data_IF_119948399885
#
_entry.id   IF_119948399885
#
_cell.length_a   1.000
_cell.length_b   1.000
_cell.length_c   1.000
_cell.angle_alpha   90.00
_cell.angle_beta   90.00
_cell.angle_gamma   90.00
#
_symmetry.space_group_name_H-M   'P 1'
#
loop_
_entity.id
_entity.type
_entity.pdbx_description
1 polymer ?
#
# COMPACT_ATOMS: atom_id res chain seq x y z
N UNK A 1 33.80 -32.31 20.80
CA UNK A 1 34.49 -31.50 22.26
C UNK A 1 35.74 -32.41 22.58
N UNK A 2 36.31 -33.72 21.55
CA UNK A 2 37.09 -34.58 22.18
C UNK A 2 38.24 -34.32 20.95
N UNK A 3 38.43 -33.41 20.85
CA UNK A 3 39.73 -33.06 20.37
C UNK A 3 40.51 -32.22 21.40
N UNK A 4 40.73 -32.79 23.14
CA UNK A 4 41.63 -32.26 24.11
C UNK A 4 42.85 -31.88 23.65
N UNK A 5 43.82 -32.76 22.81
CA UNK A 5 45.45 -32.33 22.92
C UNK A 5 45.86 -31.22 21.24
N UNK A 6 44.88 -30.31 21.18
CA UNK A 6 44.98 -29.03 20.55
C UNK A 6 44.56 -27.80 20.18
N UNK A 7 44.88 -26.82 20.68
CA UNK A 7 44.23 -26.12 21.40
C UNK A 7 43.90 -25.06 20.10
N UNK A 8 44.54 -25.18 19.15
CA UNK A 8 44.48 -24.46 17.42
C UNK A 8 43.34 -24.99 16.89
N UNK A 9 42.68 -26.11 17.06
CA UNK A 9 41.78 -26.70 16.69
C UNK A 9 40.76 -26.89 17.86
N UNK A 10 40.64 -26.74 19.00
CA UNK A 10 39.97 -26.53 19.92
C UNK A 10 38.81 -24.70 19.58
N UNK A 11 39.83 -24.09 19.54
CA UNK A 11 39.40 -22.68 19.21
C UNK A 11 38.82 -22.03 17.34
N UNK A 12 39.12 -23.46 16.76
CA UNK A 12 38.81 -23.14 15.27
C UNK A 12 37.09 -23.74 15.73
N UNK A 13 37.08 -24.79 16.24
CA UNK A 13 35.95 -25.54 16.80
C UNK A 13 34.96 -24.45 17.53
N UNK A 14 35.38 -24.02 18.52
CA UNK A 14 34.49 -22.89 19.43
C UNK A 14 33.99 -22.12 18.58
N UNK A 15 34.95 -21.20 17.29
CA UNK A 15 34.51 -20.17 16.16
C UNK A 15 33.35 -20.98 15.55
N UNK A 16 33.48 -22.12 14.98
CA UNK A 16 32.53 -22.37 14.28
C UNK A 16 31.27 -23.21 14.99
N UNK A 17 31.21 -23.25 15.95
CA UNK A 17 30.33 -23.65 17.09
C UNK A 17 29.37 -22.42 16.72
N UNK A 18 29.80 -21.22 17.57
CA UNK A 18 29.04 -20.02 17.55
C UNK A 18 28.97 -19.67 16.40
N UNK A 19 29.30 -19.71 15.44
CA UNK A 19 28.57 -19.40 13.67
C UNK A 19 27.90 -20.08 13.77
N UNK A 20 27.75 -21.41 14.11
CA UNK A 20 26.37 -22.10 13.64
C UNK A 20 25.31 -22.18 14.25
N UNK A 21 25.35 -21.31 15.95
CA UNK A 21 24.56 -21.16 16.20
C UNK A 21 23.88 -19.88 16.07
N UNK A 22 24.19 -18.97 15.91
CA UNK A 22 23.85 -17.87 15.32
C UNK A 22 23.41 -18.20 13.66
N UNK A 23 23.87 -19.05 13.05
CA UNK A 23 23.28 -19.26 11.84
C UNK A 23 21.64 -20.37 12.08
N UNK A 24 21.71 -21.01 13.15
CA UNK A 24 20.46 -21.91 13.78
C UNK A 24 19.33 -20.60 13.96
N UNK A 25 20.12 -19.58 14.70
CA UNK A 25 18.87 -18.74 15.46
C UNK A 25 18.28 -17.91 13.75
N UNK A 26 19.05 -17.62 13.16
CA UNK A 26 18.50 -16.32 12.20
C UNK A 26 17.98 -17.82 11.44
N UNK A 27 18.23 -18.69 11.27
CA UNK A 27 17.09 -19.85 10.18
C UNK A 27 15.82 -20.01 10.54
N UNK A 28 15.89 -20.54 12.19
CA UNK A 28 14.89 -20.27 12.82
C UNK A 28 14.03 -19.04 12.64
N UNK A 29 14.34 -17.99 12.97
CA UNK A 29 13.23 -16.92 12.70
C UNK A 29 12.93 -16.77 11.30
N UNK A 30 13.48 -16.85 10.36
CA UNK A 30 13.72 -16.80 9.07
C UNK A 30 12.10 -17.98 8.26
N UNK A 31 12.68 -19.07 8.99
CA UNK A 31 11.69 -20.28 9.11
C UNK A 31 9.95 -19.42 9.55
N UNK A 32 10.09 -19.25 10.91
CA UNK A 32 8.72 -19.00 11.63
C UNK A 32 8.38 -17.51 10.21
N UNK A 33 8.45 -16.59 10.06
CA UNK A 33 8.33 -15.91 8.74
C UNK A 33 7.65 -16.65 7.78
N UNK A 34 8.60 -17.46 7.35
CA UNK A 34 8.30 -18.30 5.69
C UNK A 34 6.76 -19.00 6.29
N UNK A 35 6.89 -19.78 7.35
CA UNK A 35 5.72 -20.16 8.01
C UNK A 35 4.19 -19.91 8.33
N UNK A 36 4.19 -18.15 8.12
CA UNK A 36 2.94 -17.47 8.76
C UNK A 36 2.45 -17.78 7.28
N UNK A 37 0.35 -17.74 7.61
CA UNK A 37 -0.21 -17.74 6.69
C UNK A 37 -0.12 -16.75 5.42
N UNK A 38 0.04 -16.74 4.28
CA UNK A 38 0.03 -15.79 3.45
C UNK A 38 -1.32 -15.35 2.72
N UNK A 39 -1.86 -14.18 2.44
CA UNK A 39 -3.12 -13.53 2.32
C UNK A 39 -3.20 -14.00 0.59
N UNK A 40 -3.99 -14.79 0.21
CA UNK A 40 -4.31 -14.69 -1.48
C UNK A 40 -4.23 -14.21 -2.10
N UNK A 41 -4.16 -12.88 -2.03
CA UNK A 41 -4.09 -11.80 -2.51
C UNK A 41 -3.02 -10.93 -2.67
N UNK A 42 -1.96 -11.11 -1.70
CA UNK A 42 -0.61 -10.78 -1.55
C UNK A 42 0.48 -10.87 -2.74
N UNK A 43 0.03 -11.56 -3.67
CA UNK A 43 0.93 -11.67 -5.13
C UNK A 43 0.06 -10.77 -6.12
N UNK A 44 -1.24 -10.41 -5.62
CA UNK A 44 -2.12 -9.38 -7.10
C UNK A 44 -1.11 -7.93 -7.01
N UNK A 45 -1.79 -7.36 -8.53
CA UNK A 45 -1.74 -6.32 -8.79
C UNK A 45 -2.95 -5.28 -7.56
N UNK A 46 -2.66 -4.22 -7.75
CA UNK A 46 -3.18 -3.36 -6.75
C UNK A 46 -3.71 -1.99 -7.72
N UNK A 47 -5.15 -2.26 -7.44
CA UNK A 47 -5.83 -0.72 -8.12
C UNK A 47 -5.57 0.12 -6.75
N UNK A 48 -5.03 1.72 -6.99
CA UNK A 48 -4.83 2.65 -5.80
C UNK A 48 -5.86 3.61 -6.26
N UNK A 49 -6.65 4.07 -4.94
CA UNK A 49 -6.97 5.43 -5.25
C UNK A 49 -6.79 6.64 -4.29
N UNK A 50 -6.84 7.51 -4.99
CA UNK A 50 -6.36 8.87 -3.77
C UNK A 50 -7.13 9.45 -4.11
N UNK A 51 -8.23 10.35 -2.66
CA UNK A 51 -8.84 11.20 -3.03
C UNK A 51 -8.37 12.33 -1.96
N UNK A 52 -9.12 13.30 -2.50
CA UNK A 52 -8.90 14.19 -1.70
C UNK A 52 -10.18 14.51 -0.79
N UNK A 53 -9.42 15.02 0.98
CA UNK A 53 -10.24 15.00 1.69
C UNK A 53 -10.80 16.35 2.29
N UNK A 54 -11.22 16.48 3.13
CA UNK A 54 -11.25 17.97 4.19
C UNK A 54 -9.66 18.66 4.00
N UNK A 55 -10.24 20.09 3.92
CA UNK A 55 -9.46 21.16 2.93
C UNK A 55 -9.12 21.61 1.94
N UNK A 56 -9.69 21.84 1.07
CA UNK A 56 -10.19 22.34 0.11
C UNK A 56 -9.08 22.13 -0.78
N UNK A 57 -8.58 23.32 -1.70
CA UNK A 57 -7.57 23.27 -2.45
C UNK A 57 -5.87 22.49 -2.25
N UNK A 58 -5.93 22.47 -0.34
CA UNK A 58 -4.43 22.43 -0.06
C UNK A 58 -4.84 20.45 0.03
N UNK A 59 -5.89 20.30 0.61
CA UNK A 59 -6.09 18.78 0.40
C UNK A 59 -6.14 18.14 -0.79
N UNK A 60 -6.68 18.54 -1.68
CA UNK A 60 -5.83 18.60 -3.94
C UNK A 60 -4.60 18.17 -4.05
N UNK A 61 -3.60 19.41 -3.70
CA UNK A 61 -2.08 19.20 -3.16
C UNK A 61 -1.34 18.27 -2.05
N UNK A 62 -2.14 17.87 -1.11
CA UNK A 62 -1.72 16.74 -0.41
C UNK A 62 -1.86 15.71 -1.08
N UNK A 63 -3.42 14.96 -2.07
CA UNK A 63 -3.54 14.01 -2.68
C UNK A 63 -2.49 14.26 -3.87
N UNK A 64 -2.02 15.15 -4.62
CA UNK A 64 -0.95 14.99 -5.45
C UNK A 64 0.40 14.74 -4.90
N UNK A 65 0.93 15.11 -3.82
CA UNK A 65 1.75 14.83 -3.09
C UNK A 65 1.90 13.31 -2.47
N UNK A 66 0.87 12.98 -2.49
CA UNK A 66 0.69 10.81 -1.73
C UNK A 66 0.81 10.27 -3.46
N UNK A 67 0.22 11.02 -4.12
CA UNK A 67 0.30 10.40 -5.84
C UNK A 67 1.65 10.18 -6.49
N UNK A 68 2.47 11.10 -5.83
CA UNK A 68 3.96 11.52 -6.52
C UNK A 68 4.70 10.45 -5.26
N UNK A 69 4.28 10.28 -4.36
CA UNK A 69 4.93 9.19 -2.90
C UNK A 69 4.48 7.99 -3.68
N UNK A 70 3.56 7.38 -4.20
CA UNK A 70 3.09 6.00 -4.53
C UNK A 70 4.04 5.60 -5.66
N UNK A 71 4.09 6.95 -6.73
CA UNK A 71 4.62 6.29 -7.80
C UNK A 71 6.19 5.87 -7.82
N UNK A 72 6.64 7.08 -6.95
CA UNK A 72 8.12 7.14 -7.19
C UNK A 72 8.54 5.81 -6.11
N UNK A 73 7.80 4.93 -4.92
CA UNK A 73 7.57 4.16 -4.18
C UNK A 73 7.50 2.85 -5.20
N UNK A 74 6.89 2.73 -6.14
CA UNK A 74 6.20 1.67 -7.35
C UNK A 74 7.68 1.54 -8.13
N UNK A 75 8.46 2.79 -8.59
CA UNK A 75 9.28 3.21 -9.50
C UNK A 75 10.93 2.25 -8.82
N UNK A 76 10.84 2.85 -7.75
CA UNK A 76 12.22 2.01 -6.61
C UNK A 76 11.57 0.30 -6.79
N UNK A 77 10.62 -0.07 -6.53
CA UNK A 77 9.69 -1.30 -6.62
C UNK A 77 9.96 -2.13 -7.83
N UNK A 78 10.22 -1.07 -8.58
CA UNK A 78 10.62 -1.86 -10.30
C UNK A 78 9.12 -2.39 -10.61
N UNK A 79 8.04 -1.96 -9.94
CA UNK A 79 6.66 -1.84 -10.48
C UNK A 79 6.27 -1.24 -11.54
N UNK A 80 5.14 -1.20 -12.30
CA UNK A 80 4.61 -0.54 -13.63
C UNK A 80 3.42 -0.01 -12.91
N UNK A 81 2.82 1.40 -13.25
CA UNK A 81 2.19 1.99 -12.75
C UNK A 81 1.20 2.43 -14.55
N UNK A 82 0.11 2.44 -14.49
CA UNK A 82 -1.20 2.57 -15.35
C UNK A 82 -2.22 3.55 -14.48
N UNK A 83 -2.16 4.81 -15.27
CA UNK A 83 -3.43 6.32 -14.43
C UNK A 83 -4.59 5.37 -15.37
N UNK A 84 -5.70 5.00 -14.62
CA UNK A 84 -6.64 4.86 -15.29
C UNK A 84 -7.87 5.95 -15.01
N UNK A 85 -7.65 6.88 -13.93
CA UNK A 85 -8.48 7.73 -14.25
C UNK A 85 -7.64 8.82 -12.95
N UNK A 86 -8.30 10.53 -13.51
CA UNK A 86 -7.38 11.12 -12.31
C UNK A 86 -8.31 12.48 -12.87
N UNK A 87 -8.77 13.57 -11.68
CA UNK A 87 -9.53 14.09 -11.68
C UNK A 87 -8.51 15.82 -11.03
N UNK A 88 -7.75 16.11 -11.58
CA UNK A 88 -7.16 17.26 -11.62
C UNK A 88 -7.69 18.65 -11.33
N UNK A 89 -6.92 19.54 -10.34
CA UNK A 89 -7.52 20.69 -10.33
C UNK A 89 -6.50 21.94 -11.02
N UNK A 90 -7.06 23.22 -10.84
CA UNK A 90 -6.12 24.31 -12.00
C UNK A 90 -4.75 24.62 -11.53
N UNK A 91 -4.90 24.48 -10.17
CA UNK A 91 -3.66 24.45 -9.06
C UNK A 91 -2.48 23.35 -9.43
N UNK A 92 -2.78 22.50 -10.20
CA UNK A 92 -1.62 20.96 -10.27
C UNK A 92 -2.22 19.98 -8.64
N UNK A 93 -3.21 20.34 -7.98
CA UNK A 93 -3.68 19.52 -7.06
C UNK A 93 -4.80 18.14 -7.82
N UNK A 94 -5.00 16.71 -7.15
CA UNK A 94 -5.77 15.91 -7.60
C UNK A 94 -6.67 16.00 -6.34
N UNK A 95 -8.01 15.72 -6.75
CA UNK A 95 -9.08 15.48 -6.45
C UNK A 95 -9.54 14.05 -5.99
N UNK A 96 -9.16 13.53 -7.37
CA UNK A 96 -9.40 12.01 -7.17
C UNK A 96 -8.41 11.40 -8.39
N UNK A 97 -8.10 10.27 -8.10
CA UNK A 97 -6.85 9.79 -8.86
C UNK A 97 -6.62 7.60 -8.58
N UNK A 98 -7.15 7.20 -9.48
CA UNK A 98 -6.67 5.80 -9.81
C UNK A 98 -5.97 5.01 -10.21
N UNK A 99 -5.25 4.58 -9.99
CA UNK A 99 -3.85 3.60 -10.41
C UNK A 99 -4.10 2.57 -10.22
N UNK A 100 -3.51 1.66 -11.63
CA UNK A 100 -3.44 0.16 -11.15
C UNK A 100 -1.72 0.14 -11.07
N UNK A 101 -1.03 -0.28 -10.10
CA UNK A 101 0.40 -1.03 -10.11
C UNK A 101 0.14 -2.33 -10.04
N UNK A 102 1.14 -2.68 -11.11
CA UNK A 102 1.47 -3.74 -11.78
C UNK A 102 3.05 -4.50 -10.94
N UNK A 103 3.14 -5.42 -10.08
CA UNK A 103 4.23 -5.98 -9.46
C UNK A 103 4.19 -6.90 -8.58
N UNK A 104 5.00 -8.06 -8.63
CA UNK A 104 5.22 -8.96 -7.68
C UNK A 104 5.04 -8.47 -6.58
N UNK A 105 4.06 -8.75 -5.36
CA UNK A 105 4.07 -8.53 -3.75
C UNK A 105 3.43 -6.82 -3.67
N UNK A 106 2.66 -6.47 -4.92
CA UNK A 106 2.65 -5.23 -4.93
C UNK A 106 1.49 -5.00 -3.53
N UNK A 107 0.47 -5.75 -3.75
CA UNK A 107 -1.05 -6.01 -2.42
C UNK A 107 -0.10 -5.81 -1.27
N UNK A 108 0.83 -7.15 -1.11
CA UNK A 108 0.88 -7.43 0.50
C UNK A 108 1.72 -6.22 0.80
N UNK A 109 2.26 -4.75 -0.04
CA UNK A 109 2.98 -3.91 0.24
C UNK A 109 2.10 -2.98 0.37
N UNK A 110 1.15 -2.50 -0.08
CA UNK A 110 0.24 -1.68 -0.26
C UNK A 110 -0.94 -1.84 0.50
N UNK A 111 -1.25 -3.09 0.79
CA UNK A 111 -2.43 -2.77 1.35
C UNK A 111 -2.47 -2.19 2.66
N UNK A 112 -1.57 -1.85 3.69
CA UNK A 112 -1.49 -1.03 4.68
C UNK A 112 -1.90 0.12 4.39
N UNK A 113 -1.76 0.45 3.74
CA UNK A 113 -1.76 2.16 3.09
C UNK A 113 -3.55 2.31 2.98
N UNK A 114 -4.16 1.62 2.92
CA UNK A 114 -5.92 2.04 2.92
C UNK A 114 -5.52 3.01 4.67
N UNK A 115 -6.78 3.60 3.91
CA UNK A 115 -7.14 4.75 5.05
C UNK A 115 -7.39 6.55 5.07
N UNK A 116 -6.92 6.68 5.94
CA UNK A 116 -7.40 8.66 5.96
C UNK A 116 -5.60 9.01 6.06
N UNK A 117 -5.12 9.46 5.40
CA UNK A 117 -3.72 10.24 5.52
C UNK A 117 -4.10 11.61 6.06
N UNK A 118 -3.47 11.87 6.91
CA UNK A 118 -3.25 13.40 7.20
C UNK A 118 -2.03 14.29 7.50
N UNK A 119 -2.27 15.29 7.21
CA UNK A 119 -0.66 16.17 6.93
C UNK A 119 -0.94 17.53 7.93
N UNK A 120 -0.27 17.89 8.37
CA UNK A 120 -0.01 19.16 9.50
C UNK A 120 0.94 19.99 8.72
N UNK A 121 0.95 20.85 7.58
CA UNK A 121 1.96 22.39 6.97
C UNK A 121 1.69 23.64 7.04
N UNK A 122 2.40 24.18 6.61
CA UNK A 122 1.84 25.25 6.34
C UNK A 122 1.44 25.23 4.84
N UNK A 123 0.24 25.34 4.18
CA UNK A 123 -0.07 24.94 3.24
C UNK A 123 0.48 26.00 1.87
N UNK A 124 0.63 25.91 0.83
CA UNK A 124 1.21 26.76 -0.27
C UNK A 124 -0.05 27.83 -0.47
N UNK A 125 -1.76 27.30 0.08
CA UNK A 125 -2.51 28.20 -0.03
C UNK A 125 -2.26 29.42 1.11
N UNK A 126 -1.24 29.07 1.64
CA UNK A 126 -1.51 30.27 3.19
C UNK A 126 -0.72 31.07 2.75
N UNK A 127 -0.96 32.65 3.14
CA UNK A 127 -0.12 33.71 2.49
C UNK A 127 0.30 34.14 4.48
N UNK A 128 -0.17 33.23 5.28
CA UNK A 128 -0.11 33.86 6.80
C UNK A 128 1.09 33.24 7.45
N UNK A 129 1.35 32.13 7.05
CA UNK A 129 2.30 31.57 8.02
C UNK A 129 1.54 30.01 8.79
N UNK A 130 0.29 30.24 8.62
CA UNK A 130 -0.05 29.46 9.20
C UNK A 130 -0.47 28.13 9.39
N UNK A 131 0.05 27.17 10.58
CA UNK A 131 -0.19 25.65 10.26
C UNK A 131 -1.78 25.40 10.17
N UNK A 132 -1.70 24.41 8.89
CA UNK A 132 -3.45 23.60 9.06
C UNK A 132 -3.44 22.34 8.86
N UNK A 133 -4.51 22.00 8.73
CA UNK A 133 -4.71 20.17 8.81
C UNK A 133 -5.08 19.72 7.33
N UNK A 134 -4.88 18.82 6.58
CA UNK A 134 -5.37 18.66 5.39
C UNK A 134 -5.41 16.72 5.75
N UNK A 135 -6.40 16.77 4.98
CA UNK A 135 -6.44 14.73 5.13
C UNK A 135 -6.84 14.73 3.28
N UNK A 136 -6.53 13.45 2.93
CA UNK A 136 -6.75 12.44 1.62
C UNK A 136 -7.17 11.54 2.52
N UNK A 137 -7.85 10.75 1.78
CA UNK A 137 -8.38 9.23 1.96
C UNK A 137 -7.18 8.38 0.51
N UNK A 138 -6.96 7.34 1.01
CA UNK A 138 -6.50 6.27 0.24
C UNK A 138 -6.68 5.01 -0.03
N UNK A 139 -7.58 4.58 -0.69
CA UNK A 139 -8.00 2.63 -1.38
C UNK A 139 -7.10 1.91 -2.16
N UNK A 140 -6.65 0.72 -1.00
CA UNK A 140 -6.14 0.11 -1.91
C UNK A 140 -6.55 -1.46 -1.96
N UNK A 141 -7.13 -1.73 -3.32
CA UNK A 141 -7.95 -2.89 -3.86
C UNK A 141 -7.08 -4.08 -4.64
N UNK A 142 -6.78 -4.87 -4.48
CA UNK A 142 -6.15 -6.14 -4.95
C UNK A 142 -6.90 -6.51 -6.16
N UNK A 143 -6.56 -6.36 -7.61
CA UNK A 143 -7.09 -6.41 -8.75
C UNK A 143 -7.58 -7.36 -8.76
N UNK A 144 -8.74 -7.83 -9.48
CA UNK A 144 -9.75 -9.28 -9.72
C UNK A 144 -9.96 -8.96 -10.91
N UNK A 145 -9.69 -10.65 -11.06
CA UNK A 145 -10.36 -11.13 -12.33
C UNK A 145 -11.92 -10.79 -12.88
N UNK A 146 -12.76 -10.65 -13.89
CA UNK A 146 -14.02 -9.87 -13.96
C UNK A 146 -14.16 -11.59 -13.62
N UNK A 147 -15.32 -11.41 -12.23
CA UNK A 147 -16.20 -12.16 -11.94
C UNK A 147 -17.40 -12.12 -12.29
N UNK A 148 -17.72 -13.42 -13.61
CA UNK A 148 -18.99 -13.23 -13.97
C UNK A 148 -19.95 -13.43 -13.18
N UNK A 149 -20.78 -12.67 -12.70
CA UNK A 149 -21.69 -12.60 -11.98
C UNK A 149 -22.65 -12.83 -12.97
N UNK A 150 -23.16 -13.99 -12.56
CA UNK A 150 -24.16 -14.79 -13.05
C UNK A 150 -26.12 -14.58 -11.95
N UNK A 151 -26.39 -13.26 -12.58
CA UNK A 151 -27.14 -13.09 -11.86
C UNK A 151 -28.43 -13.29 -12.30
N UNK A 152 -29.40 -14.18 -11.49
CA UNK A 152 -30.43 -14.82 -11.91
C UNK A 152 -31.80 -13.79 -11.96
N UNK A 153 -32.09 -13.04 -13.25
CA UNK A 153 -33.00 -12.30 -13.06
C UNK A 153 -34.63 -12.67 -12.46
N UNK A 154 -34.42 -13.69 -11.88
CA UNK A 154 -36.28 -13.90 -10.74
C UNK A 154 -35.30 -13.42 -9.17
N UNK A 155 -34.01 -13.21 -9.25
CA UNK A 155 -33.33 -12.73 -7.72
C UNK A 155 -33.57 -10.67 -7.41
N UNK A 156 -33.61 -10.57 -9.05
CA UNK A 156 -34.09 -8.68 -9.19
C UNK A 156 -35.28 -8.32 -9.18
N UNK A 157 -35.59 -8.33 -8.21
CA UNK A 157 -37.00 -7.29 -7.85
C UNK A 157 -36.67 -5.90 -8.09
N UNK A 158 -37.28 -4.87 -9.23
CA UNK A 158 -37.60 -4.01 -9.54
C UNK A 158 -38.37 -2.76 -9.00
N UNK A 159 -38.09 -2.33 -7.82
CA UNK A 159 -39.78 -1.42 -7.64
C UNK A 159 -39.34 0.29 -7.92
N UNK A 160 -40.31 0.51 -8.80
CA UNK A 160 -40.46 1.61 -9.33
C UNK A 160 -41.40 2.67 -8.85
N UNK A 161 -41.13 3.92 -8.48
CA UNK A 161 -41.25 5.15 -8.02
C UNK A 161 -41.23 6.49 -8.53
N UNK A 162 -42.06 7.65 -8.48
CA UNK A 162 -42.03 8.78 -8.67
C UNK A 162 -41.48 9.74 -7.93
N UNK A 163 -40.20 10.13 -8.27
CA UNK A 163 -39.82 11.25 -7.67
C UNK A 163 -40.62 12.30 -6.88
N UNK A 164 -40.28 12.07 -5.89
CA UNK A 164 -41.68 13.26 -5.13
C UNK A 164 -40.98 15.15 -5.03
N UNK A 165 -40.26 15.44 -5.77
CA UNK A 165 -39.25 16.29 -5.57
C UNK A 165 -39.58 17.22 -7.22
N UNK A 166 -39.65 18.29 -6.88
CA UNK A 166 -39.16 18.85 -8.04
C UNK A 166 -38.36 19.01 -8.58
N UNK A 167 -38.07 18.88 -10.03
CA UNK A 167 -36.06 19.11 -10.07
C UNK A 167 -35.89 20.75 -10.23
#
# INVERSE_FOLDING_TARGET
LDMEDDEELREMAREELKANEAAIEEYTENLKILLLPKDPNDDKNVILEVRAGTGGDEAALFGSDLLRMYLRYAERMRWKTELIESNETEIGGVKEVVMLVKGKGAYSRLKYESGVHRVQRVPETESGGRVHTSAASVAVMPEVDDVEVNLDPSDVRVDVYRASGNG
#
